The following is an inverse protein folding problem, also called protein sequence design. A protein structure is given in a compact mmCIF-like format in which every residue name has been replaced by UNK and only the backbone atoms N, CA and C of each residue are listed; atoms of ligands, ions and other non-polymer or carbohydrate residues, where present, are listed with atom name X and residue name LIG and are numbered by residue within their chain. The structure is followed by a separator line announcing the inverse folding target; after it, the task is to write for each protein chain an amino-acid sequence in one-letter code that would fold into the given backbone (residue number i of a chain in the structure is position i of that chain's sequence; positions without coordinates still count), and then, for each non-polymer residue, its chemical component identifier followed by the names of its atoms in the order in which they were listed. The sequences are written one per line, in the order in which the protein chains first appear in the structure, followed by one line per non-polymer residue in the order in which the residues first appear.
data_IF_225214660723
#
_entry.id   IF_225214660723
#
_cell.length_a   1.000
_cell.length_b   1.000
_cell.length_c   1.000
_cell.angle_alpha   90.00
_cell.angle_beta   90.00
_cell.angle_gamma   90.00
#
_symmetry.space_group_name_H-M   'P 1'
#
loop_
_entity.id
_entity.type
_entity.pdbx_description
1 polymer ?
#
# COMPACT_ATOMS: atom_id res chain seq x y z
N UNK A 1 30.12 2.03 19.23
CA UNK A 1 29.14 1.85 19.54
C UNK A 1 28.57 2.85 18.64
N UNK A 2 27.04 2.55 18.05
CA UNK A 2 26.37 2.45 16.68
C UNK A 2 26.04 3.90 16.83
N UNK A 3 26.49 4.82 16.37
CA UNK A 3 25.92 6.09 16.35
C UNK A 3 24.44 6.29 16.16
N UNK A 4 23.63 7.02 16.63
CA UNK A 4 22.44 7.27 16.69
C UNK A 4 22.29 7.59 15.39
N UNK A 5 20.79 7.44 14.63
CA UNK A 5 20.73 7.92 13.64
C UNK A 5 20.26 9.53 13.66
N UNK A 6 20.01 10.19 14.93
CA UNK A 6 19.92 11.60 14.54
C UNK A 6 21.42 12.42 15.10
N UNK A 7 22.32 11.65 14.92
CA UNK A 7 23.13 12.46 14.91
C UNK A 7 24.08 12.75 13.32
N UNK A 8 23.42 12.24 12.20
CA UNK A 8 23.60 12.55 11.46
C UNK A 8 22.78 14.38 10.68
N UNK A 9 23.35 14.99 9.72
CA UNK A 9 22.63 16.61 9.26
C UNK A 9 22.91 15.45 8.12
N UNK A 10 22.83 14.90 7.21
CA UNK A 10 22.44 14.35 6.23
C UNK A 10 22.21 13.27 5.68
N UNK A 11 21.47 12.79 4.81
CA UNK A 11 20.48 11.35 4.49
C UNK A 11 21.17 11.25 2.64
N UNK A 12 21.77 10.21 2.52
CA UNK A 12 22.24 9.56 0.84
C UNK A 12 21.05 8.81 1.27
N UNK A 13 19.94 8.05 -0.08
CA UNK A 13 18.77 7.28 -0.21
C UNK A 13 18.87 6.39 -1.41
N UNK A 14 19.22 5.46 -1.42
CA UNK A 14 18.99 4.20 -2.64
C UNK A 14 18.24 3.78 -2.67
N UNK A 15 17.73 3.85 -3.89
CA UNK A 15 16.08 3.26 -4.41
C UNK A 15 15.50 4.19 -4.11
N UNK A 16 15.38 5.97 -3.79
CA UNK A 16 14.45 7.01 -3.18
C UNK A 16 13.28 6.70 -3.79
N UNK A 17 13.01 6.15 -5.35
CA UNK A 17 11.66 6.43 -5.66
C UNK A 17 10.70 4.96 -5.22
N UNK A 18 11.10 4.15 -4.52
CA UNK A 18 10.59 3.27 -4.04
C UNK A 18 9.33 3.57 -2.89
N UNK A 19 8.28 3.33 -2.97
CA UNK A 19 7.10 3.95 -2.18
C UNK A 19 7.41 3.95 -0.57
N UNK A 20 8.20 2.95 0.18
CA UNK A 20 8.40 3.20 1.28
C UNK A 20 9.71 4.24 1.46
N UNK A 21 10.54 3.62 0.69
CA UNK A 21 11.67 4.64 0.57
C UNK A 21 11.36 6.26 0.51
N UNK A 22 10.87 6.79 -0.53
CA UNK A 22 10.63 8.48 -0.70
C UNK A 22 9.30 8.58 0.48
N UNK A 23 8.79 8.16 1.02
CA UNK A 23 8.33 8.34 2.48
C UNK A 23 9.24 8.61 3.83
N UNK A 24 10.03 7.75 3.60
CA UNK A 24 11.09 8.01 4.59
C UNK A 24 11.95 9.62 4.37
N UNK A 25 12.38 9.37 3.27
CA UNK A 25 12.95 10.41 2.47
C UNK A 25 12.15 11.99 2.76
N UNK A 26 10.55 12.06 2.46
CA UNK A 26 10.11 13.49 3.28
C UNK A 26 10.04 13.75 4.19
N UNK A 27 9.69 12.26 5.36
CA UNK A 27 9.94 12.57 6.87
C UNK A 27 11.21 13.06 7.41
N UNK A 28 12.80 12.44 6.64
CA UNK A 28 13.85 13.05 7.35
C UNK A 28 14.06 13.99 6.80
N UNK A 29 13.21 14.97 5.54
CA UNK A 29 13.46 16.11 5.07
C UNK A 29 12.83 16.98 6.16
N UNK A 30 11.54 16.73 6.15
CA UNK A 30 11.22 17.41 7.43
C UNK A 30 11.58 17.53 8.71
N UNK A 31 12.34 16.38 9.08
CA UNK A 31 12.85 16.13 10.46
C UNK A 31 14.17 17.44 9.85
N UNK A 32 14.35 17.69 9.30
CA UNK A 32 15.75 19.24 8.62
C UNK A 32 16.81 18.30 8.72
N UNK A 33 16.69 17.18 8.12
CA UNK A 33 18.17 16.51 7.46
C UNK A 33 18.10 17.11 6.06
N UNK A 34 19.32 17.52 5.53
CA UNK A 34 19.39 17.34 4.07
C UNK A 34 19.32 16.41 3.25
N UNK A 35 18.44 15.78 2.71
CA UNK A 35 18.56 14.58 2.25
C UNK A 35 18.17 14.68 0.47
N UNK A 36 19.03 13.52 0.25
CA UNK A 36 19.23 13.36 -1.72
C UNK A 36 19.20 11.73 -1.67
N UNK A 37 19.10 11.64 -3.09
CA UNK A 37 19.20 10.17 -2.92
C UNK A 37 19.07 9.67 -4.76
N UNK A 38 19.17 8.54 -4.95
CA UNK A 38 19.17 7.85 -6.53
C UNK A 38 18.39 6.69 -6.56
N UNK A 39 17.49 6.73 -7.95
CA UNK A 39 16.65 5.85 -8.35
C UNK A 39 16.95 5.62 -9.82
N UNK A 40 16.74 4.42 -10.27
CA UNK A 40 17.36 4.11 -11.34
C UNK A 40 16.73 4.55 -12.65
N UNK A 41 15.54 5.26 -12.58
CA UNK A 41 14.62 5.81 -13.64
C UNK A 41 13.48 6.99 -12.87
N UNK A 42 13.32 8.00 -13.73
CA UNK A 42 12.52 9.03 -13.11
C UNK A 42 11.02 8.69 -13.17
N UNK A 43 10.24 9.28 -12.69
CA UNK A 43 8.44 8.57 -12.01
C UNK A 43 8.00 9.55 -11.55
N UNK A 44 6.64 9.38 -11.47
CA UNK A 44 6.18 10.08 -10.39
C UNK A 44 6.32 10.66 -9.34
N UNK A 45 6.85 9.40 -8.76
CA UNK A 45 7.37 9.53 -6.85
C UNK A 45 8.74 10.24 -7.38
N UNK A 46 9.37 10.22 -8.22
CA UNK A 46 10.50 11.36 -8.17
C UNK A 46 10.56 12.49 -8.55
N UNK A 47 9.80 12.60 -8.83
CA UNK A 47 9.10 14.24 -9.56
C UNK A 47 8.10 14.94 -8.34
N UNK A 48 7.92 14.26 -7.66
CA UNK A 48 6.71 14.69 -6.07
C UNK A 48 8.14 15.05 -5.03
N UNK A 49 9.31 14.19 -5.17
CA UNK A 49 10.18 14.74 -4.48
C UNK A 49 11.14 15.91 -4.73
N UNK A 50 11.50 15.81 -6.01
CA UNK A 50 11.86 17.01 -6.59
C UNK A 50 11.45 18.31 -6.06
N UNK A 51 10.25 18.18 -6.53
CA UNK A 51 9.01 19.40 -6.21
C UNK A 51 9.45 19.66 -4.62
N UNK A 52 9.41 18.56 -3.60
CA UNK A 52 9.12 18.85 -2.33
C UNK A 52 10.69 19.06 -2.00
N UNK A 53 11.54 19.30 -2.85
CA UNK A 53 12.94 20.05 -2.77
C UNK A 53 14.45 19.23 -2.33
N UNK A 54 13.63 17.66 -2.51
CA UNK A 54 14.39 16.66 -2.14
C UNK A 54 15.07 16.15 -3.64
N UNK A 55 16.23 16.33 -3.64
CA UNK A 55 16.85 16.35 -4.87
C UNK A 55 17.34 14.14 -5.40
N UNK A 56 17.38 13.96 -6.95
CA UNK A 56 17.21 12.69 -6.89
C UNK A 56 17.93 12.68 -8.22
N UNK A 57 19.19 11.58 -8.09
CA UNK A 57 20.19 11.27 -8.94
C UNK A 57 19.42 9.94 -9.64
N UNK A 58 20.14 10.13 -10.99
CA UNK A 58 19.88 8.65 -11.82
C UNK A 58 21.15 8.15 -12.18
N UNK A 59 22.07 8.58 -11.94
CA UNK A 59 23.51 7.87 -11.91
C UNK A 59 24.41 8.22 -10.73
N UNK A 60 24.74 6.76 -10.45
CA UNK A 60 25.59 6.61 -9.48
C UNK A 60 26.76 6.36 -8.98
N UNK A 61 27.58 6.28 -10.29
CA UNK A 61 28.36 5.88 -10.79
C UNK A 61 30.02 7.11 -9.56
N UNK A 62 29.52 8.09 -9.45
CA UNK A 62 30.24 9.23 -9.55
C UNK A 62 30.40 9.81 -8.00
N UNK A 63 29.33 8.84 -6.71
CA UNK A 63 29.30 8.85 -5.36
C UNK A 63 30.16 8.51 -4.82
N UNK A 64 30.83 8.64 -3.79
CA UNK A 64 32.33 8.16 -2.75
C UNK A 64 31.39 8.57 -1.42
N UNK A 65 31.65 7.24 -0.83
CA UNK A 65 31.37 6.52 0.48
C UNK A 65 32.29 7.81 1.68
N UNK A 66 30.83 8.51 1.88
CA UNK A 66 30.95 9.86 3.19
C UNK A 66 30.39 9.24 4.78
N UNK A 67 31.63 9.39 5.98
CA UNK A 67 31.23 8.87 7.05
C UNK A 67 30.24 9.83 7.97
N UNK A 68 30.01 10.82 7.31
CA UNK A 68 29.34 11.95 7.82
C UNK A 68 27.78 12.04 7.28
N UNK A 69 27.48 11.00 6.05
CA UNK A 69 26.19 11.01 5.73
C UNK A 69 25.67 9.58 6.20
N UNK A 70 24.30 10.07 6.50
CA UNK A 70 23.42 8.29 6.49
C UNK A 70 22.87 7.95 5.59
N UNK A 71 23.53 6.35 5.33
CA UNK A 71 22.69 6.04 3.96
C UNK A 71 21.90 5.13 4.17
N UNK A 72 20.31 5.33 3.21
CA UNK A 72 19.53 3.79 3.44
C UNK A 72 19.71 3.61 2.10
N UNK A 73 19.44 2.25 2.42
CA UNK A 73 19.16 1.16 1.02
C UNK A 73 18.13 0.63 0.96
N UNK A 74 17.09 0.70 -0.36
CA UNK A 74 16.28 -0.21 -0.65
C UNK A 74 16.26 -1.89 -0.23
N UNK A 75 15.69 -2.59 0.14
CA UNK A 75 15.62 -3.79 0.17
C UNK A 75 15.25 -4.89 -1.43
N UNK A 76 15.16 -3.40 -1.89
CA UNK A 76 15.20 -4.10 -3.18
C UNK A 76 16.35 -3.69 -4.45
N UNK A 77 17.53 -3.12 -3.79
CA UNK A 77 18.66 -3.09 -4.20
C UNK A 77 20.01 -3.95 -3.42
N UNK A 78 20.76 -4.41 -4.59
CA UNK A 78 21.71 -5.53 -3.76
C UNK A 78 22.85 -4.86 -3.60
N UNK A 79 23.33 -4.59 -2.26
CA UNK A 79 24.31 -3.56 -1.49
C UNK A 79 25.56 -4.15 -2.73
N UNK A 80 25.99 -5.36 -3.03
CA UNK A 80 26.92 -5.87 -3.60
C UNK A 80 27.31 -4.89 -5.58
N UNK A 81 26.36 -4.21 -5.71
CA UNK A 81 26.25 -3.70 -6.32
C UNK A 81 26.18 -2.27 -6.74
N UNK A 82 26.41 -2.14 -5.59
CA UNK A 82 26.58 -0.04 -5.54
C UNK A 82 28.01 0.10 -5.08
N UNK A 83 28.12 1.79 -4.69
CA UNK A 83 29.50 2.03 -4.22
C UNK A 83 29.76 1.88 -2.80
N UNK A 84 28.33 1.17 -2.37
CA UNK A 84 28.82 0.85 -0.60
C UNK A 84 29.03 -0.24 -0.49
N UNK A 85 29.43 -1.39 -1.25
CA UNK A 85 29.73 -2.77 -1.10
C UNK A 85 30.65 -2.93 -0.24
N UNK A 86 31.87 -2.21 -0.02
CA UNK A 86 33.18 -2.78 1.07
C UNK A 86 32.43 -1.82 2.22
N UNK A 87 31.25 -0.95 1.93
CA UNK A 87 30.88 -0.12 3.50
C UNK A 87 29.99 -0.45 4.55
N UNK A 88 29.01 -1.94 3.93
CA UNK A 88 28.33 -3.12 4.64
C UNK A 88 28.00 -2.95 5.86
N UNK A 89 29.11 -2.82 6.66
CA UNK A 89 29.52 -2.73 7.95
C UNK A 89 29.96 -1.33 8.40
N UNK A 90 29.48 -0.55 7.73
CA UNK A 90 29.55 1.35 8.15
C UNK A 90 28.48 1.32 9.28
N UNK A 91 28.51 1.89 10.32
CA UNK A 91 27.10 2.26 11.48
C UNK A 91 26.35 3.40 10.83
N UNK A 92 26.95 4.09 9.61
CA UNK A 92 26.59 4.92 8.75
C UNK A 92 25.33 4.13 7.37
N UNK A 93 25.80 3.34 7.35
CA UNK A 93 24.85 2.80 6.25
C UNK A 93 24.14 1.43 6.85
N UNK A 94 22.56 1.83 6.24
CA UNK A 94 21.46 1.01 6.95
C UNK A 94 20.84 0.41 6.04
N UNK A 95 19.90 -0.66 5.94
CA UNK A 95 19.25 -0.98 4.73
C UNK A 95 17.99 -0.68 5.15
N UNK A 96 16.52 -0.41 4.74
CA UNK A 96 15.24 -0.11 4.94
C UNK A 96 14.57 -0.12 6.93
N UNK A 97 15.14 -1.76 6.62
CA UNK A 97 14.39 -2.56 7.72
C UNK A 97 15.17 -2.08 9.35
N UNK A 98 16.80 -1.70 9.18
CA UNK A 98 17.63 -1.94 10.03
C UNK A 98 17.62 -0.30 10.49
N UNK A 99 17.31 0.94 9.48
CA UNK A 99 17.00 1.98 9.86
C UNK A 99 15.17 2.35 10.29
N UNK A 100 14.16 1.79 10.14
CA UNK A 100 13.24 1.10 10.75
C UNK A 100 13.17 0.70 12.44
N UNK A 101 13.94 -0.46 12.15
CA UNK A 101 14.13 -0.69 14.02
C UNK A 101 14.61 0.58 14.65
N UNK A 102 16.02 0.77 14.08
CA UNK A 102 16.47 2.00 15.05
C UNK A 102 15.76 3.14 15.08
N UNK A 103 14.59 3.40 14.53
CA UNK A 103 13.77 4.36 14.61
C UNK A 103 12.69 4.09 15.76
N UNK A 104 11.90 2.77 15.81
CA UNK A 104 11.42 2.17 16.34
C UNK A 104 11.47 2.71 17.91
N UNK A 105 12.64 2.60 17.90
CA UNK A 105 13.69 2.45 19.52
C UNK A 105 13.31 3.68 20.19
N UNK A 106 12.91 5.10 19.39
CA UNK A 106 13.18 5.93 19.52
C UNK A 106 11.68 6.81 20.12
N UNK A 107 10.59 6.15 19.36
CA UNK A 107 9.08 7.14 19.13
C UNK A 107 8.56 5.76 20.08
N UNK A 108 6.93 6.53 20.08
CA UNK A 108 6.18 5.61 20.25
C UNK A 108 5.92 5.06 18.94
N UNK A 109 5.91 3.77 18.86
CA UNK A 109 4.87 3.61 17.26
C UNK A 109 3.94 2.61 17.37
N UNK A 110 3.00 3.35 16.62
CA UNK A 110 1.75 2.41 16.45
C UNK A 110 1.75 2.27 14.90
N UNK A 111 1.58 0.69 15.58
CA UNK A 111 1.97 -0.24 13.59
C UNK A 111 0.33 -0.20 12.89
N UNK A 112 0.42 -0.23 11.74
CA UNK A 112 0.00 -0.98 10.81
C UNK A 112 0.23 -2.11 9.92
N UNK A 113 -0.54 -3.05 10.36
CA UNK A 113 0.21 -4.36 9.53
C UNK A 113 -1.23 -5.74 8.61
N UNK A 114 -0.80 -6.24 7.82
CA UNK A 114 -1.74 -7.20 7.73
C UNK A 114 -0.79 -7.53 5.78
N UNK A 115 -1.74 -8.47 5.42
CA UNK A 115 -1.34 -8.64 3.90
C UNK A 115 -1.72 -7.91 2.81
N UNK A 116 -2.94 -7.45 3.16
CA UNK A 116 -3.61 -6.50 2.13
C UNK A 116 -4.09 -5.47 3.15
N UNK A 117 -4.06 -4.26 2.33
CA UNK A 117 -5.43 -2.78 3.43
C UNK A 117 -4.26 -2.71 4.02
N UNK A 118 -3.02 -2.37 4.08
CA UNK A 118 -1.93 -1.84 4.80
C UNK A 118 -2.16 -0.41 4.47
N UNK A 119 -2.04 0.24 3.63
CA UNK A 119 -1.38 1.36 3.05
C UNK A 119 -2.85 2.15 3.30
N UNK A 120 -3.57 1.98 2.46
CA UNK A 120 -4.94 2.74 3.00
C UNK A 120 -5.43 2.75 4.28
N UNK A 121 -5.18 2.12 4.97
CA UNK A 121 -5.66 2.16 6.17
C UNK A 121 -5.05 2.96 7.13
N UNK A 122 -3.46 3.15 6.85
CA UNK A 122 -2.40 3.95 7.85
C UNK A 122 -2.43 5.50 7.45
N UNK A 123 -2.68 5.53 5.73
CA UNK A 123 -3.22 6.69 5.10
C UNK A 123 -4.33 7.40 5.74
N UNK A 124 -5.64 6.46 6.09
CA UNK A 124 -6.74 6.98 6.20
C UNK A 124 -6.42 7.33 8.25
N UNK A 125 -5.69 6.66 9.11
CA UNK A 125 -5.42 7.20 9.82
C UNK A 125 -4.73 8.45 10.50
N UNK A 126 -3.39 8.45 9.33
CA UNK A 126 -2.78 9.97 8.96
C UNK A 126 -3.42 11.02 8.89
N UNK A 127 -4.64 11.10 8.02
CA UNK A 127 -5.71 11.85 7.65
C UNK A 127 -6.75 11.85 9.24
N UNK A 128 -7.33 11.17 9.74
CA UNK A 128 -7.62 11.20 11.17
C UNK A 128 -7.15 11.99 12.09
N UNK A 129 -6.11 11.87 12.05
CA UNK A 129 -5.69 12.52 13.05
C UNK A 129 -5.48 13.86 12.53
N UNK A 130 -4.77 14.31 11.23
CA UNK A 130 -4.14 15.71 10.75
C UNK A 130 -5.45 16.04 10.73
N UNK A 131 -6.58 15.83 10.02
CA UNK A 131 -8.10 16.30 10.44
C UNK A 131 -8.65 16.98 11.49
N UNK A 132 -8.22 15.66 12.83
CA UNK A 132 -8.67 16.69 14.03
C UNK A 132 -7.47 17.83 14.57
N UNK A 133 -6.59 17.97 13.83
CA UNK A 133 -5.46 19.12 14.27
C UNK A 133 -4.62 18.20 14.92
N UNK A 134 -4.32 16.93 14.98
CA UNK A 134 -3.29 16.35 15.52
C UNK A 134 -2.44 15.91 14.48
N UNK A 135 -0.88 16.87 14.65
CA UNK A 135 0.27 16.90 14.09
C UNK A 135 1.16 15.96 13.65
N UNK A 136 0.75 14.50 13.98
CA UNK A 136 1.25 12.93 14.16
C UNK A 136 2.52 12.86 13.09
N UNK A 137 3.65 12.12 13.33
CA UNK A 137 4.55 12.05 12.59
C UNK A 137 3.57 10.34 11.84
N UNK A 138 3.93 10.38 10.49
CA UNK A 138 3.33 9.37 10.12
C UNK A 138 5.00 8.41 8.85
N UNK A 139 4.69 7.47 8.30
CA UNK A 139 5.45 6.64 7.00
C UNK A 139 4.88 5.47 6.63
N UNK A 140 4.27 5.80 5.52
CA UNK A 140 3.55 4.65 5.22
C UNK A 140 3.48 4.91 3.15
N UNK A 141 3.66 3.76 2.45
CA UNK A 141 3.96 3.63 1.40
C UNK A 141 2.93 3.84 0.41
N UNK A 142 2.86 5.11 0.10
CA UNK A 142 1.54 5.73 -1.13
C UNK A 142 1.70 7.19 -1.41
N UNK A 143 0.52 7.96 -2.72
CA UNK A 143 0.71 8.71 -2.27
C UNK A 143 -1.15 9.14 -1.74
N UNK A 144 -0.91 10.42 -1.32
CA UNK A 144 -2.66 10.93 -1.28
C UNK A 144 -2.63 11.93 -1.57
N UNK A 145 -3.96 13.01 -1.92
CA UNK A 145 -4.01 14.54 -2.00
C UNK A 145 -4.24 15.28 -1.31
N UNK A 146 -4.27 15.03 0.14
CA UNK A 146 -4.08 15.78 1.67
C UNK A 146 -2.97 16.08 1.60
N UNK A 147 -1.69 15.26 1.43
CA UNK A 147 -0.48 15.40 1.92
C UNK A 147 0.82 14.90 0.69
N UNK A 148 -0.18 14.78 -0.36
CA UNK A 148 1.42 13.80 -1.46
C UNK A 148 1.85 12.82 -1.15
N UNK A 149 3.40 12.54 -1.05
CA UNK A 149 3.80 11.48 -0.40
C UNK A 149 3.54 11.17 0.98
N UNK A 150 3.73 9.80 0.86
CA UNK A 150 3.41 8.98 2.74
C UNK A 150 4.43 9.23 3.68
N UNK A 151 4.88 10.57 3.68
CA UNK A 151 6.05 10.54 4.69
C UNK A 151 5.81 11.97 5.14
N UNK A 152 5.58 11.99 6.55
CA UNK A 152 5.34 13.35 7.45
C UNK A 152 6.55 13.48 8.63
N UNK A 153 6.64 14.56 9.13
CA UNK A 153 7.42 14.77 10.56
C UNK A 153 6.24 15.73 11.02
N UNK A 154 5.60 15.15 12.32
CA UNK A 154 4.98 15.95 13.53
C UNK A 154 5.25 16.23 14.35
N UNK A 155 4.66 16.28 15.49
CA UNK A 155 4.92 16.89 17.05
C UNK A 155 5.77 15.50 17.46
N UNK A 156 6.76 15.91 17.88
CA UNK A 156 8.11 14.59 18.58
C UNK A 156 7.41 14.34 19.52
N UNK A 157 6.10 14.94 20.61
CA UNK A 157 6.41 14.37 21.23
C UNK A 157 4.96 12.99 20.96
N UNK A 158 4.23 13.34 20.22
CA UNK A 158 3.00 12.02 19.54
C UNK A 158 3.98 10.56 19.13
N UNK A 159 2.62 9.90 19.09
CA UNK A 159 3.79 8.62 18.38
C UNK A 159 3.79 8.82 16.79
N UNK A 160 5.03 7.66 16.05
CA UNK A 160 4.52 7.56 15.36
C UNK A 160 3.85 7.16 14.62
N UNK A 161 3.10 7.03 13.47
CA UNK A 161 2.21 6.22 12.61
C UNK A 161 3.00 5.48 10.92
N UNK A 162 3.04 4.38 11.86
CA UNK A 162 3.71 3.56 10.28
C UNK A 162 3.15 2.75 9.54
N UNK A 163 3.20 2.18 8.86
CA UNK A 163 2.92 1.18 8.06
C UNK A 163 4.14 0.18 8.04
N UNK A 164 3.56 -1.27 8.77
CA UNK A 164 4.78 -2.70 9.18
C UNK A 164 4.32 -3.76 7.80
N UNK A 165 5.32 -3.52 7.25
CA UNK A 165 5.40 -4.35 6.41
C UNK A 165 5.96 -5.85 6.73
N UNK A 166 5.41 -6.97 6.26
CA UNK A 166 5.66 -8.04 6.89
C UNK A 166 6.81 -8.97 5.97
N UNK A 167 6.64 -8.11 4.94
CA UNK A 167 8.12 -8.70 3.96
C UNK A 167 9.71 -8.13 4.24
N UNK A 168 10.48 -9.12 4.52
CA UNK A 168 11.79 -9.78 4.83
C UNK A 168 11.81 -9.51 6.29
N UNK A 169 10.69 -10.01 7.07
CA UNK A 169 10.50 -9.73 8.62
C UNK A 169 10.51 -8.38 9.03
N UNK A 170 10.78 -7.53 8.41
CA UNK A 170 11.05 -6.29 9.19
C UNK A 170 9.72 -5.93 10.13
N UNK A 171 8.33 -6.25 10.64
CA UNK A 171 7.86 -5.58 11.68
C UNK A 171 8.50 -6.49 13.03
N UNK A 172 8.97 -7.70 12.67
CA UNK A 172 9.42 -8.59 13.54
C UNK A 172 10.36 -7.37 14.59
N UNK A 173 10.96 -6.85 13.98
CA UNK A 173 12.00 -5.96 14.48
C UNK A 173 11.96 -4.71 15.53
N UNK A 174 10.58 -4.66 15.04
CA UNK A 174 10.20 -3.12 15.47
C UNK A 174 9.77 -3.15 17.10
N UNK A 175 9.85 -2.23 18.06
CA UNK A 175 9.28 -1.91 19.12
C UNK A 175 7.95 -1.06 19.02
N UNK A 176 6.66 -2.00 19.07
CA UNK A 176 5.37 -1.44 18.58
C UNK A 176 4.23 -1.10 19.88
N UNK A 177 3.84 -0.10 19.90
CA UNK A 177 3.20 0.27 21.63
C UNK A 177 1.87 -0.66 21.09
N UNK A 178 1.09 0.28 19.89
CA UNK A 178 0.06 -0.19 19.52
C UNK A 178 0.31 -0.85 18.01
N UNK A 179 -1.12 -2.21 17.40
CA UNK A 179 -0.89 -2.52 16.14
C UNK A 179 -2.30 -2.04 15.52
N UNK A 180 -2.60 -2.36 14.54
CA UNK A 180 -3.89 -2.66 14.04
C UNK A 180 -3.29 -3.84 13.14
N UNK A 181 -3.53 -4.86 12.92
CA UNK A 181 -3.77 -6.31 11.90
C UNK A 181 -5.29 -6.32 10.96
N UNK A 182 -5.02 -6.32 9.94
CA UNK A 182 -5.92 -5.89 8.68
C UNK A 182 -6.60 -7.29 8.20
N UNK A 183 -5.40 -8.07 7.77
CA UNK A 183 -5.89 -10.05 7.79
C UNK A 183 -4.06 -10.51 7.61
N UNK A 184 -4.58 -11.85 7.58
CA UNK A 184 -3.12 -12.71 7.39
C UNK A 184 -3.86 -13.62 6.03
N UNK A 185 -3.52 -13.70 5.00
CA UNK A 185 -3.38 -13.93 3.53
C UNK A 185 -2.46 -14.55 3.12
N UNK A 186 -2.48 -15.84 2.64
CA UNK A 186 -1.32 -16.58 1.96
C UNK A 186 -0.35 -15.75 0.48
N UNK A 187 0.52 -14.98 1.02
CA UNK A 187 1.18 -14.27 0.17
C UNK A 187 2.36 -14.09 0.53
N UNK A 188 3.57 -14.05 0.06
CA UNK A 188 4.80 -13.48 0.53
C UNK A 188 5.79 -14.90 0.41
N UNK A 189 4.95 -16.04 0.36
CA UNK A 189 5.73 -17.35 0.34
C UNK A 189 7.25 -17.77 0.15
N UNK A 190 7.50 -16.57 -1.07
CA UNK A 190 8.78 -16.63 -1.44
C UNK A 190 9.50 -16.58 -0.14
N UNK A 191 9.29 -15.46 0.55
CA UNK A 191 10.27 -15.08 1.67
C UNK A 191 10.06 -15.99 2.78
N UNK A 192 8.70 -15.90 3.42
CA UNK A 192 8.50 -16.92 4.60
C UNK A 192 8.98 -18.54 4.12
N UNK A 193 8.69 -19.23 3.07
CA UNK A 193 9.26 -20.26 2.64
C UNK A 193 7.33 -21.07 3.19
N UNK A 194 6.79 -21.15 3.74
CA UNK A 194 5.16 -21.80 4.15
C UNK A 194 4.20 -20.55 4.63
N UNK A 195 3.39 -20.55 4.96
CA UNK A 195 2.27 -20.11 5.41
C UNK A 195 2.07 -20.36 6.90
N UNK A 196 2.63 -21.20 7.28
CA UNK A 196 2.84 -21.56 8.52
C UNK A 196 3.82 -20.71 9.35
N UNK A 197 4.99 -20.38 8.71
CA UNK A 197 5.85 -19.55 8.94
C UNK A 197 5.31 -17.76 9.00
N UNK A 198 5.04 -18.16 8.13
CA UNK A 198 4.03 -16.59 7.59
C UNK A 198 3.06 -15.58 9.38
N UNK A 199 1.92 -17.01 9.68
CA UNK A 199 1.47 -17.25 10.72
C UNK A 199 2.22 -17.26 12.07
N UNK A 200 3.49 -17.73 12.46
CA UNK A 200 4.37 -17.57 13.04
C UNK A 200 4.94 -16.19 13.39
N UNK A 201 4.82 -15.43 12.45
CA UNK A 201 5.44 -14.15 12.45
C UNK A 201 4.41 -13.27 12.94
N UNK A 202 3.31 -13.26 12.35
CA UNK A 202 2.34 -12.56 12.91
C UNK A 202 2.05 -12.44 14.37
N UNK A 203 2.16 -13.78 15.21
CA UNK A 203 1.87 -14.04 16.36
C UNK A 203 2.91 -13.65 17.57
N UNK A 204 4.28 -14.05 16.37
CA UNK A 204 5.13 -13.28 17.13
C UNK A 204 5.22 -11.65 17.85
N UNK A 205 4.80 -11.00 15.88
CA UNK A 205 4.66 -9.60 16.55
C UNK A 205 3.55 -9.12 17.32
N UNK A 206 2.28 -9.97 17.32
CA UNK A 206 1.23 -10.01 17.98
C UNK A 206 1.64 -9.69 19.62
N UNK A 207 2.05 -10.88 19.70
CA UNK A 207 2.60 -11.12 21.43
C UNK A 207 3.86 -9.91 21.69
N UNK A 208 4.28 -9.41 21.04
CA UNK A 208 5.58 -8.76 21.35
C UNK A 208 4.80 -7.20 21.39
N UNK A 209 3.56 -6.65 21.43
CA UNK A 209 3.12 -5.47 21.28
C UNK A 209 2.98 -4.95 22.58
N UNK A 210 3.48 -3.88 22.94
CA UNK A 210 3.57 -3.03 24.65
C UNK A 210 1.99 -3.23 24.98
N UNK A 211 1.28 -2.33 24.18
CA UNK A 211 -0.35 -2.01 24.77
C UNK A 211 -1.18 -3.09 23.97
N UNK A 212 -1.86 -2.60 23.08
CA UNK A 212 -2.97 -3.49 22.72
C UNK A 212 -2.98 -3.51 20.76
N UNK A 213 -3.70 -4.48 20.86
CA UNK A 213 -3.79 -4.73 19.30
C UNK A 213 -5.15 -5.04 18.86
N UNK A 214 -5.47 -4.34 17.42
CA UNK A 214 -6.93 -4.00 16.91
C UNK A 214 -6.92 -5.16 15.95
N UNK A 215 -7.83 -6.41 15.95
CA UNK A 215 -7.08 -7.53 15.28
C UNK A 215 -8.85 -7.90 14.16
N UNK A 216 -8.43 -8.05 13.00
CA UNK A 216 -9.71 -8.11 12.40
C UNK A 216 -10.16 -9.38 12.56
N UNK A 217 -10.94 -9.94 13.41
CA UNK A 217 -11.51 -11.67 13.23
C UNK A 217 -12.21 -12.04 12.72
N UNK A 218 -12.74 -11.42 11.69
CA UNK A 218 -13.34 -12.35 10.49
C UNK A 218 -12.26 -13.39 9.74
N UNK A 219 -10.60 -12.75 10.22
CA UNK A 219 -9.43 -13.74 9.74
C UNK A 219 -9.77 -14.63 10.96
N UNK A 220 -10.01 -16.45 10.63
CA UNK A 220 -9.74 -17.03 11.55
C UNK A 220 -8.47 -17.33 12.15
N UNK A 221 -7.04 -16.70 11.47
CA UNK A 221 -5.70 -17.03 12.30
C UNK A 221 -5.75 -15.96 13.20
N UNK A 222 -6.25 -14.65 13.18
CA UNK A 222 -6.37 -13.82 14.01
C UNK A 222 -7.21 -13.60 15.15
N UNK A 223 -8.18 -14.46 14.87
CA UNK A 223 -9.31 -15.05 16.17
C UNK A 223 -8.53 -15.41 16.80
N UNK A 224 -7.65 -16.37 16.62
CA UNK A 224 -7.17 -16.87 17.77
C UNK A 224 -5.35 -16.46 17.96
N UNK A 225 -5.86 -15.58 18.17
CA UNK A 225 -4.23 -14.78 18.17
C UNK A 225 -4.61 -13.55 19.30
N UNK A 226 -5.78 -13.51 19.57
CA UNK A 226 -6.62 -12.47 20.02
C UNK A 226 -6.38 -12.75 21.65
N UNK A 227 -5.44 -11.35 22.05
CA UNK A 227 -5.15 -11.69 23.45
C UNK A 227 -5.81 -11.10 24.72
N UNK A 228 -6.12 -10.92 26.05
CA UNK A 228 -6.72 -10.38 26.66
C UNK A 228 -6.44 -8.60 27.04
N UNK A 229 -7.51 -8.35 26.75
CA UNK A 229 -7.46 -6.72 26.61
C UNK A 229 -7.40 -6.05 25.09
N UNK A 230 -7.17 -7.17 24.43
CA UNK A 230 -6.95 -6.42 22.67
C UNK A 230 -8.11 -5.96 22.07
N UNK A 231 -8.73 -5.92 21.11
CA UNK A 231 -9.76 -4.98 20.91
C UNK A 231 -9.76 -5.78 19.16
N UNK A 232 -11.06 -6.47 18.94
CA UNK A 232 -11.45 -7.17 17.85
C UNK A 232 -12.27 -5.92 17.35
N UNK A 233 -12.67 -6.16 15.55
CA UNK A 233 -13.71 -5.97 14.81
C UNK A 233 -13.33 -7.13 13.61
N UNK A 234 -14.93 -7.17 13.60
CA UNK A 234 -15.62 -8.27 12.40
C UNK A 234 -16.99 -7.93 12.37
N UNK A 235 -17.25 -9.09 10.84
CA UNK A 235 -19.08 -8.72 10.48
C UNK A 235 -19.19 -10.02 11.03
N UNK A 236 -18.64 -10.82 12.10
CA UNK A 236 -19.34 -11.51 12.84
C UNK A 236 -19.90 -11.19 14.17
N UNK A 237 -21.23 -11.48 14.75
CA UNK A 237 -21.22 -11.35 16.39
C UNK A 237 -20.23 -11.37 17.08
N UNK A 238 -20.59 -10.64 18.41
CA UNK A 238 -19.34 -10.80 19.23
C UNK A 238 -18.11 -10.33 19.00
N UNK A 239 -17.99 -9.35 18.60
CA UNK A 239 -16.59 -8.58 18.18
C UNK A 239 -16.75 -7.16 19.24
N UNK A 240 -15.32 -6.85 19.15
CA UNK A 240 -15.74 -5.30 19.81
C UNK A 240 -16.18 -4.26 19.26
N UNK A 241 -15.85 -4.47 17.92
CA UNK A 241 -17.02 -3.25 16.57
C UNK A 241 -17.19 -4.55 15.86
N UNK A 242 -18.68 -4.69 15.88
CA UNK A 242 -19.24 -5.49 14.55
C UNK A 242 -19.27 -4.55 13.77
N UNK A 243 -18.49 -5.24 12.52
CA UNK A 243 -19.01 -4.13 10.86
C UNK A 243 -20.59 -5.02 10.50
N UNK A 244 -21.44 -4.42 9.80
CA UNK A 244 -22.31 -4.46 9.35
C UNK A 244 -22.20 -3.77 7.70
N UNK A 245 -22.35 -4.12 7.05
CA UNK A 245 -21.98 -3.76 5.68
C UNK A 245 -23.51 -3.60 4.98
N UNK A 246 -23.23 -2.40 4.14
CA UNK A 246 -22.54 -1.79 3.40
C UNK A 246 -21.94 -0.50 4.03
N UNK A 247 -22.17 -0.49 5.01
CA UNK A 247 -21.74 1.19 5.54
C UNK A 247 -22.12 1.61 7.09
N UNK A 248 -21.91 0.38 7.79
CA UNK A 248 -22.22 0.65 9.63
C UNK A 248 -21.43 -0.40 10.37
N UNK A 249 -20.92 -0.10 11.29
CA UNK A 249 -20.91 -0.67 12.32
C UNK A 249 -21.40 -0.38 13.86
N UNK A 250 -21.10 -1.21 14.79
CA UNK A 250 -21.95 -1.02 16.14
C UNK A 250 -20.72 -1.32 16.61
N UNK A 251 -20.76 -0.26 18.15
CA UNK A 251 -20.14 -0.94 19.37
C UNK A 251 -20.66 -0.51 20.32
N UNK A 252 -20.56 -0.92 21.55
CA UNK A 252 -20.93 -0.70 22.74
C UNK A 252 -22.95 -0.65 22.98
N UNK A 253 -23.43 -1.47 22.01
CA UNK A 253 -24.78 -1.52 21.47
C UNK A 253 -24.59 -0.47 20.74
N UNK A 254 -24.17 0.77 19.99
CA UNK A 254 -24.73 1.90 19.74
C UNK A 254 -23.78 1.57 18.43
N UNK A 255 -25.21 2.25 17.10
CA UNK A 255 -24.86 1.66 15.57
C UNK A 255 -24.24 3.20 15.16
N UNK A 256 -23.69 3.00 14.29
CA UNK A 256 -23.16 4.36 13.61
C UNK A 256 -22.87 3.58 12.27
N UNK A 257 -23.17 4.87 10.96
CA UNK A 257 -23.14 5.06 10.10
C UNK A 257 -21.95 5.39 9.74
N UNK A 258 -21.19 4.93 8.09
CA UNK A 258 -20.07 5.58 7.50
C UNK A 258 -20.16 5.82 6.34
N UNK A 259 -20.18 6.91 6.88
CA UNK A 259 -19.95 7.95 4.90
C UNK A 259 -18.66 7.96 4.61
N UNK A 260 -18.57 7.46 3.72
CA UNK A 260 -16.99 7.38 2.92
C UNK A 260 -17.04 7.71 0.82
N UNK A 261 -16.15 8.29 0.83
CA UNK A 261 -16.09 7.55 -0.87
C UNK A 261 -15.19 6.48 -1.42
N UNK A 262 -14.78 6.21 -0.69
CA UNK A 262 -13.74 4.36 -1.04
C UNK A 262 -15.10 3.38 -1.03
N UNK A 263 -15.14 2.47 -1.92
CA UNK A 263 -15.52 1.81 -2.78
C UNK A 263 -15.26 0.21 -2.16
N UNK A 264 -16.27 -0.44 -1.61
CA UNK A 264 -15.92 -2.01 -1.32
C UNK A 264 -16.33 -2.28 0.01
N UNK A 265 -16.75 -3.10 0.66
CA UNK A 265 -16.88 -4.15 1.57
C UNK A 265 -15.70 -3.84 2.36
N UNK A 266 -14.55 -4.31 2.21
CA UNK A 266 -12.93 -4.60 2.55
C UNK A 266 -12.25 -2.86 3.31
N UNK A 267 -13.19 -1.19 2.58
CA UNK A 267 -12.72 -0.45 2.83
C UNK A 267 -13.59 -0.55 4.55
N UNK A 268 -15.12 -0.94 4.97
CA UNK A 268 -15.94 -0.50 5.62
C UNK A 268 -15.10 -1.07 6.93
N UNK A 269 -14.63 -2.61 6.63
CA UNK A 269 -14.07 -3.42 7.52
C UNK A 269 -12.30 -2.73 7.87
N UNK A 270 -11.75 -2.32 6.77
CA UNK A 270 -10.61 -1.29 7.53
C UNK A 270 -10.57 -0.19 8.04
N UNK A 271 -11.68 1.16 7.19
CA UNK A 271 -12.66 2.08 8.12
C UNK A 271 -12.70 1.97 9.49
N UNK A 272 -13.74 0.84 10.26
CA UNK A 272 -13.93 0.40 11.60
C UNK A 272 -12.81 0.07 12.18
N UNK A 273 -11.72 -0.87 12.27
CA UNK A 273 -10.55 -0.89 12.59
C UNK A 273 -9.39 0.30 12.87
N UNK A 274 -9.62 1.28 11.89
CA UNK A 274 -8.67 2.61 11.77
C UNK A 274 -9.68 3.25 12.69
N UNK A 275 -11.00 3.67 13.02
CA UNK A 275 -11.84 4.32 13.98
C UNK A 275 -11.14 3.68 15.52
N UNK A 276 -11.25 2.14 15.69
CA UNK A 276 -10.84 1.57 16.95
C UNK A 276 -9.93 1.84 17.61
N UNK A 277 -8.33 1.51 16.43
CA UNK A 277 -7.29 2.52 17.12
C UNK A 277 -7.32 3.92 17.22
N UNK A 278 -7.89 4.79 16.57
CA UNK A 278 -8.54 6.41 16.66
C UNK A 278 -8.45 6.66 17.80
N UNK A 279 -9.35 5.40 18.64
CA UNK A 279 -10.46 5.76 19.95
C UNK A 279 -9.21 5.66 21.02
N UNK A 280 -8.83 4.11 20.81
CA UNK A 280 -7.50 4.52 22.18
C UNK A 280 -6.55 5.21 21.78
N UNK A 281 -6.18 6.47 20.91
CA UNK A 281 -5.42 7.33 20.94
C UNK A 281 -5.70 8.55 21.23
N UNK A 282 -7.68 8.69 21.95
CA UNK A 282 -7.76 9.78 22.18
C UNK A 282 -9.13 10.75 20.93
N UNK A 283 -9.09 9.89 20.11
CA UNK A 283 -9.78 11.05 18.89
C UNK A 283 -11.42 10.05 18.87
N UNK A 284 -12.78 10.45 19.42
CA UNK A 284 -13.69 10.12 19.60
C UNK A 284 -14.37 9.38 18.02
N UNK A 285 -15.22 8.67 18.06
CA UNK A 285 -15.74 8.19 16.72
C UNK A 285 -16.37 8.74 16.18
N UNK A 286 -16.95 9.51 16.47
CA UNK A 286 -17.76 11.05 16.01
C UNK A 286 -16.71 11.92 15.18
N UNK A 287 -15.88 12.39 15.39
CA UNK A 287 -14.39 12.88 15.14
C UNK A 287 -13.89 11.97 13.72
N UNK A 288 -13.72 10.67 14.15
CA UNK A 288 -13.38 9.65 13.05
C UNK A 288 -14.20 9.58 11.87
N UNK A 289 -15.17 9.92 12.43
CA UNK A 289 -16.54 9.30 11.33
C UNK A 289 -16.41 10.93 9.88
N UNK A 290 -16.39 11.95 11.01
CA UNK A 290 -16.46 13.37 10.39
C UNK A 290 -14.82 13.76 9.21
N UNK A 291 -14.23 12.77 10.08
CA UNK A 291 -13.00 12.77 9.03
C UNK A 291 -12.90 11.68 7.63
N UNK A 292 -13.22 10.83 7.99
CA UNK A 292 -12.91 9.85 7.24
C UNK A 292 -14.15 10.35 6.12
N UNK A 293 -15.78 11.20 5.81
CA UNK A 293 -16.49 11.55 4.72
C UNK A 293 -15.48 12.68 4.45
N UNK A 294 -14.37 13.32 4.18
CA UNK A 294 -13.50 13.77 3.59
C UNK A 294 -12.50 13.26 2.86
N UNK A 295 -11.82 11.74 3.42
CA UNK A 295 -10.81 11.09 2.98
C UNK A 295 -11.50 10.67 1.62
N UNK A 296 -10.08 11.02 0.53
CA UNK A 296 -10.49 10.45 -0.80
C UNK A 296 -9.63 9.54 -1.26
N UNK A 297 -9.21 9.07 -0.63
CA UNK A 297 -8.08 7.42 -0.59
C UNK A 297 -7.24 7.68 -1.01
N UNK A 298 -5.82 6.81 -1.30
CA UNK A 298 -4.56 6.54 -1.92
C UNK A 298 -4.83 6.83 -3.30
N UNK A 299 -4.03 6.90 -4.14
CA UNK A 299 -3.39 6.90 -5.73
C UNK A 299 -3.32 5.66 -5.43
N UNK A 300 -3.60 5.17 -6.83
CA UNK A 300 -3.37 3.55 -7.18
C UNK A 300 -4.45 2.89 -5.94
N UNK A 301 -5.52 2.87 -5.65
CA UNK A 301 -6.18 2.20 -4.63
C UNK A 301 -7.91 2.28 -4.86
N UNK A 302 -8.17 1.63 -5.66
CA UNK A 302 -9.50 1.92 -6.37
C UNK A 302 -9.67 3.56 -6.81
N UNK A 303 -8.70 4.54 -7.05
CA UNK A 303 -8.83 5.55 -7.49
C UNK A 303 -9.39 5.92 -8.64
N UNK A 304 -10.31 7.35 -7.88
CA UNK A 304 -11.06 7.70 -9.45
C UNK A 304 -10.00 8.24 -10.15
N UNK A 305 -9.70 7.97 -11.30
CA UNK A 305 -8.93 8.58 -12.09
C UNK A 305 -9.91 9.85 -13.15
N UNK A 306 -11.09 9.75 -13.54
CA UNK A 306 -12.40 10.34 -14.25
C UNK A 306 -13.05 9.74 -15.01
N UNK A 307 -13.99 10.28 -15.81
CA UNK A 307 -15.34 10.62 -16.66
C UNK A 307 -15.53 10.50 -17.99
N UNK A 308 -15.82 9.77 -18.61
CA UNK A 308 -16.27 9.97 -20.11
C UNK A 308 -17.22 9.47 -20.63
N UNK A 309 -18.20 10.58 -21.24
CA UNK A 309 -19.92 9.83 -21.83
C UNK A 309 -20.74 9.07 -20.76
N UNK A 310 -20.16 9.41 -19.47
CA UNK A 310 -21.20 8.57 -18.00
C UNK A 310 -20.76 7.21 -17.97
N UNK A 311 -19.29 6.77 -18.51
CA UNK A 311 -18.14 5.85 -18.17
C UNK A 311 -17.27 6.20 -16.75
N UNK A 312 -16.79 6.02 -16.16
CA UNK A 312 -16.11 6.06 -14.92
C UNK A 312 -14.74 5.31 -15.17
N UNK A 313 -13.93 5.64 -15.10
CA UNK A 313 -12.61 5.31 -14.97
C UNK A 313 -11.81 5.13 -13.55
N UNK A 314 -11.10 3.79 -13.06
CA UNK A 314 -10.65 3.95 -11.85
C UNK A 314 -9.22 3.14 -12.40
N UNK A 315 -8.46 2.98 -11.06
CA UNK A 315 -7.09 2.45 -11.52
C UNK A 315 -6.35 2.01 -9.44
N UNK A 316 -6.08 0.48 -9.61
CA UNK A 316 -5.92 0.06 -8.69
C UNK A 316 -3.97 -0.78 -8.70
N UNK A 317 -3.65 -0.47 -7.72
CA UNK A 317 -2.39 -1.31 -7.67
C UNK A 317 -2.83 -3.24 -7.06
N UNK A 318 -3.81 -3.43 -7.08
CA UNK A 318 -3.77 -4.92 -6.52
C UNK A 318 -3.21 -5.80 -7.86
N UNK A 319 -2.89 -6.87 -7.60
CA UNK A 319 -1.97 -7.61 -8.28
C UNK A 319 -1.87 -9.06 -7.37
N UNK A 320 -2.62 -9.27 -6.27
CA UNK A 320 -3.02 -10.54 -6.00
C UNK A 320 -4.23 -10.76 -6.04
N UNK A 321 -4.41 -12.16 -6.43
CA UNK A 321 -5.71 -13.05 -7.01
C UNK A 321 -6.89 -12.02 -6.27
N UNK A 322 -6.49 -12.48 -4.05
CA UNK A 322 -7.33 -11.57 -3.46
C UNK A 322 -7.96 -9.89 -3.67
N UNK A 323 -7.50 -9.51 -4.03
CA UNK A 323 -7.06 -8.01 -4.34
C UNK A 323 -7.80 -7.65 -5.30
N UNK A 324 -7.52 -8.47 -6.48
CA UNK A 324 -8.14 -8.15 -7.50
C UNK A 324 -9.32 -8.40 -7.75
N UNK A 325 -10.33 -9.69 -7.00
CA UNK A 325 -11.42 -10.38 -6.86
C UNK A 325 -12.22 -9.25 -5.78
N UNK A 326 -11.38 -8.56 -5.15
CA UNK A 326 -12.35 -7.24 -3.92
C UNK A 326 -12.47 -6.44 -4.79
N UNK A 327 -11.18 -6.39 -5.44
CA UNK A 327 -11.61 -4.43 -6.41
C UNK A 327 -12.83 -4.63 -7.40
N UNK A 328 -13.05 -5.74 -7.97
CA UNK A 328 -14.03 -5.87 -9.12
C UNK A 328 -15.13 -6.14 -8.90
N UNK A 329 -15.16 -7.03 -7.49
CA UNK A 329 -16.64 -6.94 -7.35
C UNK A 329 -17.16 -5.66 -6.12
N UNK A 330 -16.16 -5.04 -5.86
CA UNK A 330 -16.71 -3.69 -5.75
C UNK A 330 -17.05 -2.76 -6.47
N UNK A 331 -16.60 -2.54 -7.26
CA UNK A 331 -16.83 -1.85 -8.51
C UNK A 331 -17.91 -2.56 -9.31
N UNK A 332 -17.91 -4.09 -9.02
CA UNK A 332 -19.42 -4.27 -10.26
C UNK A 332 -20.60 -4.48 -9.58
N UNK A 333 -20.61 -3.80 -8.18
CA UNK A 333 -21.90 -3.85 -7.22
C UNK A 333 -21.97 -2.15 -7.42
N UNK A 334 -21.09 -1.64 -7.61
CA UNK A 334 -21.44 0.03 -8.42
C UNK A 334 -21.64 0.28 -9.09
N UNK A 335 -21.66 -0.70 -10.22
CA UNK A 335 -21.42 -0.20 -11.93
C UNK A 335 -23.21 -0.40 -12.71
N UNK A 336 -23.50 0.20 -13.20
CA UNK A 336 -25.01 0.16 -13.59
C UNK A 336 -24.91 -0.65 -15.32
N UNK A 337 -23.81 -0.37 -15.94
CA UNK A 337 -23.76 -1.50 -17.25
C UNK A 337 -22.55 -1.84 -16.95
N UNK A 338 -21.71 -2.36 -18.03
CA UNK A 338 -20.13 -3.45 -17.60
C UNK A 338 -18.91 -3.38 -16.97
N UNK A 339 -19.24 -4.21 -16.16
CA UNK A 339 -17.55 -3.81 -15.82
C UNK A 339 -16.08 -4.01 -16.80
N UNK A 340 -15.43 -3.23 -16.86
CA UNK A 340 -14.29 -3.76 -17.90
C UNK A 340 -13.03 -3.27 -17.48
N UNK A 341 -12.12 -4.54 -17.58
CA UNK A 341 -10.44 -4.49 -16.62
C UNK A 341 -9.94 -4.98 -17.03
N UNK A 342 -8.90 -3.68 -17.20
CA UNK A 342 -7.48 -4.20 -18.19
C UNK A 342 -6.59 -4.14 -17.05
N UNK A 343 -6.09 -5.76 -17.17
CA UNK A 343 -5.20 -6.26 -16.00
C UNK A 343 -3.32 -6.20 -17.02
N UNK A 344 -2.76 -6.11 -16.38
CA UNK A 344 -1.14 -6.60 -16.02
C UNK A 344 -0.98 -7.31 -14.93
N UNK A 345 -0.20 -8.38 -15.63
CA UNK A 345 0.26 -9.35 -14.19
C UNK A 345 1.29 -9.29 -14.04
N UNK A 346 2.00 -9.12 -13.00
CA UNK A 346 3.09 -8.89 -12.44
C UNK A 346 3.84 -9.84 -11.56
N UNK A 347 5.09 -9.90 -12.20
CA UNK A 347 6.08 -10.91 -12.21
C UNK A 347 5.65 -12.09 -12.78
N UNK A 348 6.71 -13.01 -13.60
CA UNK A 348 6.58 -14.24 -13.90
C UNK A 348 6.19 -15.74 -13.34
N UNK A 349 7.16 -15.51 -11.59
CA UNK A 349 6.82 -15.90 -10.63
C UNK A 349 5.57 -16.16 -9.89
N UNK A 350 4.84 -15.06 -9.87
CA UNK A 350 3.73 -15.12 -9.18
C UNK A 350 2.78 -15.57 -10.48
N UNK A 351 2.95 -15.17 -11.49
CA UNK A 351 1.80 -15.40 -12.30
C UNK A 351 1.91 -16.80 -12.20
N UNK A 352 2.52 -17.55 -12.69
CA UNK A 352 2.81 -18.82 -12.36
C UNK A 352 2.18 -19.61 -11.21
N UNK A 353 3.02 -19.13 -10.21
CA UNK A 353 2.51 -19.43 -8.98
C UNK A 353 0.97 -19.92 -8.14
N UNK A 354 0.43 -18.85 -9.25
CA UNK A 354 -1.13 -17.73 -8.90
C UNK A 354 -2.36 -17.89 -9.88
N UNK A 355 -1.78 -18.50 -10.93
CA UNK A 355 -2.12 -18.27 -12.58
C UNK A 355 -3.74 -18.84 -12.15
N UNK A 356 -4.35 -20.00 -11.90
CA UNK A 356 -5.72 -20.31 -11.66
C UNK A 356 -6.83 -19.77 -10.80
N UNK A 357 -5.91 -18.87 -9.31
CA UNK A 357 -6.45 -17.84 -8.94
C UNK A 357 -7.02 -16.69 -9.58
N UNK A 358 -5.85 -16.14 -10.15
CA UNK A 358 -5.96 -15.23 -11.22
C UNK A 358 -6.85 -15.20 -11.97
N UNK A 359 -6.80 -16.29 -12.44
CA UNK A 359 -8.09 -16.10 -13.30
C UNK A 359 -9.37 -16.24 -13.16
N UNK A 360 -9.60 -16.93 -12.41
CA UNK A 360 -10.96 -16.98 -11.41
C UNK A 360 -11.05 -15.30 -10.49
N UNK A 361 -10.40 -14.75 -10.54
CA UNK A 361 -10.29 -13.45 -10.07
C UNK A 361 -11.03 -12.49 -10.90
N UNK A 362 -11.35 -12.55 -12.38
CA UNK A 362 -11.83 -11.44 -12.73
C UNK A 362 -13.61 -12.13 -13.74
N UNK A 363 -14.14 -13.41 -12.57
CA UNK A 363 -15.54 -13.70 -12.47
C UNK A 363 -16.02 -12.09 -12.38
N UNK A 364 -16.23 -11.23 -11.64
CA UNK A 364 -16.85 -10.38 -11.66
C UNK A 364 -16.55 -9.20 -12.69
N UNK A 365 -15.74 -9.22 -13.57
CA UNK A 365 -15.80 -8.49 -14.85
C UNK A 365 -16.95 -8.61 -16.05
N UNK A 366 -17.61 -7.88 -16.85
CA UNK A 366 -18.00 -8.28 -17.89
C UNK A 366 -17.24 -8.78 -19.03
N UNK A 367 -15.89 -8.23 -18.97
CA UNK A 367 -14.58 -7.93 -20.33
C UNK A 367 -13.76 -8.10 -19.25
N UNK A 368 -12.77 -8.88 -20.09
CA UNK A 368 -11.20 -8.84 -18.81
C UNK A 368 -10.10 -8.61 -20.29
N UNK A 369 -9.54 -7.13 -20.50
CA UNK A 369 -7.98 -7.07 -21.36
C UNK A 369 -7.10 -7.52 -20.67
N UNK A 370 -5.87 -8.44 -21.14
CA UNK A 370 -4.49 -8.52 -20.36
C UNK A 370 -3.81 -8.11 -20.99
N UNK A 371 -2.48 -7.72 -20.53
CA UNK A 371 -1.37 -7.08 -21.26
C UNK A 371 -0.18 -8.33 -21.19
N UNK A 372 0.80 -7.82 -21.47
CA UNK A 372 1.90 -8.68 -20.93
C UNK A 372 2.53 -8.48 -19.65
N UNK A 373 2.82 -9.50 -19.47
CA UNK A 373 3.40 -9.12 -17.95
C UNK A 373 4.25 -8.41 -17.53
N UNK A 374 4.59 -7.07 -16.78
CA UNK A 374 5.29 -6.73 -16.05
C UNK A 374 6.35 -7.65 -15.51
N UNK A 375 7.97 -7.85 -16.10
CA UNK A 375 8.65 -8.06 -15.03
C UNK A 375 9.32 -8.15 -14.08
N UNK A 376 9.35 -7.00 -13.62
CA UNK A 376 9.89 -6.50 -12.28
C UNK A 376 11.32 -6.53 -12.22
N UNK A 377 11.86 -6.79 -13.31
CA UNK A 377 13.42 -7.25 -13.06
C UNK A 377 13.60 -8.68 -13.44
N UNK A 378 12.93 -9.35 -13.16
CA UNK A 378 12.74 -11.03 -13.42
C UNK A 378 12.98 -11.37 -14.55
N UNK A 379 13.71 -12.39 -14.97
CA UNK A 379 13.85 -13.27 -16.12
C UNK A 379 12.13 -13.50 -16.53
N UNK A 380 11.87 -14.07 -18.01
CA UNK A 380 10.93 -14.59 -18.64
C UNK A 380 11.29 -15.97 -18.35
N UNK A 381 9.75 -16.62 -17.71
CA UNK A 381 9.96 -18.17 -17.64
C UNK A 381 9.51 -19.00 -18.99
N UNK A 382 9.81 -20.08 -19.12
CA UNK A 382 9.60 -20.74 -20.82
C UNK A 382 7.93 -20.92 -20.41
N UNK A 383 6.94 -21.30 -21.26
CA UNK A 383 5.64 -21.54 -20.96
C UNK A 383 4.95 -20.74 -20.37
N UNK A 384 5.02 -19.52 -19.69
CA UNK A 384 4.55 -18.82 -18.81
C UNK A 384 4.00 -17.30 -19.53
N UNK A 385 3.17 -16.57 -19.75
CA UNK A 385 2.79 -15.61 -20.80
C UNK A 385 1.22 -15.36 -20.66
N UNK A 386 0.99 -13.98 -20.79
CA UNK A 386 -0.56 -13.38 -20.50
C UNK A 386 -1.63 -13.90 -21.78
N UNK A 387 -0.99 -14.34 -23.11
CA UNK A 387 -1.81 -15.53 -23.86
C UNK A 387 -2.30 -16.47 -23.30
N UNK A 388 -1.81 -17.31 -21.89
CA UNK A 388 -2.38 -18.35 -21.27
C UNK A 388 -3.79 -17.94 -20.26
N UNK A 389 -4.06 -17.20 -20.27
CA UNK A 389 -5.18 -16.34 -19.80
C UNK A 389 -6.54 -16.29 -20.66
N UNK A 390 -6.29 -16.49 -21.98
CA UNK A 390 -7.45 -15.93 -22.98
C UNK A 390 -8.34 -17.25 -22.77
N UNK A 391 -9.56 -16.58 -22.61
CA UNK A 391 -11.36 -17.95 -22.72
C UNK A 391 -11.96 -17.05 -22.61
N UNK A 392 -13.30 -17.45 -22.25
CA UNK A 392 -14.51 -16.44 -22.52
C UNK A 392 -14.69 -15.31 -21.49
N UNK A 393 -15.25 -14.23 -22.02
CA UNK A 393 -14.93 -12.85 -20.81
C UNK A 393 -13.45 -12.47 -20.66
N UNK A 394 -12.20 -13.02 -21.66
CA UNK A 394 -10.57 -12.53 -21.20
C UNK A 394 -10.10 -12.40 -22.48
N UNK A 395 -9.11 -11.45 -23.12
CA UNK A 395 -8.80 -11.03 -24.63
C UNK A 395 -7.32 -10.60 -24.00
N UNK A 396 -6.72 -11.04 -24.47
CA UNK A 396 -5.09 -11.05 -24.15
C UNK A 396 -4.77 -9.98 -25.54
N UNK A 397 -4.16 -8.76 -25.33
CA UNK A 397 -3.80 -7.75 -25.63
C UNK A 397 -2.57 -7.65 -26.17
N UNK A 398 -1.52 -7.52 -26.86
CA UNK A 398 -0.36 -7.62 -27.21
C UNK A 398 0.13 -6.81 -27.09
N UNK A 399 -0.02 -5.28 -27.49
CA UNK A 399 -0.27 -4.03 -27.56
C UNK A 399 -0.57 -3.31 -26.77
N UNK A 400 -0.40 -2.49 -25.66
CA UNK A 400 -0.79 -1.32 -24.95
C UNK A 400 -1.52 -0.21 -25.56
N UNK A 401 -0.74 -0.08 -26.58
CA UNK A 401 -1.26 0.90 -27.28
C UNK A 401 -2.50 0.54 -28.53
N UNK A 402 -2.74 -0.42 -27.96
CA UNK A 402 -4.03 -1.07 -29.04
C UNK A 402 -5.51 -0.40 -27.79
N UNK A 403 -4.80 -0.91 -26.80
CA UNK A 403 -6.22 -0.77 -25.63
C UNK A 403 -7.51 0.47 -25.64
N UNK A 404 -6.65 2.02 -26.19
CA UNK A 404 -8.12 3.23 -26.15
C UNK A 404 -8.41 2.98 -26.81
N UNK A 405 -7.97 2.59 -28.43
CA UNK A 405 -9.09 2.36 -29.71
C UNK A 405 -9.92 0.75 -29.36
N UNK A 406 -9.83 0.07 -28.54
CA UNK A 406 -10.07 -0.78 -28.09
C UNK A 406 -11.79 -0.78 -27.05
N UNK A 407 -11.30 0.28 -26.24
CA UNK A 407 -11.92 0.28 -25.05
C UNK A 407 -13.25 1.77 -26.01
N UNK A 408 -12.87 2.60 -26.78
CA UNK A 408 -13.63 3.59 -27.26
C UNK A 408 -15.02 2.59 -28.30
N UNK A 409 -14.64 1.36 -28.44
CA UNK A 409 -15.54 0.94 -29.40
C UNK A 409 -16.31 -0.04 -28.43
N UNK A 410 -16.31 -0.25 -27.68
CA UNK A 410 -16.93 -0.83 -26.47
C UNK A 410 -17.21 -0.99 -25.64
N UNK A 411 -16.84 0.62 -24.92
CA UNK A 411 -17.93 0.86 -23.77
C UNK A 411 -19.11 2.09 -24.15
N UNK A 412 -20.32 1.74 -23.26
CA UNK A 412 -21.21 2.71 -23.33
C UNK A 412 -21.56 3.46 -22.14
N UNK A 413 -22.59 4.31 -21.89
CA UNK A 413 -23.03 5.08 -20.99
C UNK A 413 -23.26 4.34 -19.48
N UNK A 414 -22.73 4.29 -18.36
CA UNK A 414 -23.14 3.54 -17.39
C UNK A 414 -22.28 2.32 -17.22
N UNK A 415 -21.09 1.73 -17.99
CA UNK A 415 -19.98 1.44 -17.88
C UNK A 415 -18.94 1.74 -16.94
N UNK A 416 -18.03 0.88 -16.08
CA UNK A 416 -17.30 0.99 -15.58
C UNK A 416 -15.43 0.62 -16.23
N UNK A 417 -14.63 1.65 -16.22
CA UNK A 417 -13.24 0.69 -16.48
C UNK A 417 -12.13 1.14 -15.62
N UNK A 418 -11.59 -0.23 -15.45
CA UNK A 418 -10.44 -0.29 -14.42
C UNK A 418 -9.21 -0.88 -15.07
N UNK A 419 -8.41 0.02 -14.59
CA UNK A 419 -6.68 -0.18 -15.10
C UNK A 419 -6.64 -1.08 -13.65
N UNK A 420 -5.65 -2.23 -13.70
CA UNK A 420 -5.22 -2.97 -12.32
C UNK A 420 -4.03 -3.92 -12.56
N UNK A 421 -2.99 -3.79 -11.49
CA UNK A 421 -1.38 -4.06 -11.41
C UNK A 421 -0.80 -3.10 -10.90
N UNK A 422 0.17 -3.67 -10.73
CA UNK A 422 1.73 -3.11 -9.85
C UNK A 422 2.39 -2.60 -10.64
N UNK A 423 2.63 -2.80 -11.77
CA UNK A 423 3.58 -2.22 -12.83
C UNK A 423 2.89 -0.94 -13.02
N UNK A 424 3.41 -0.70 -15.20
CA UNK A 424 3.27 0.61 -15.40
C UNK A 424 1.80 0.40 -16.13
N UNK A 425 1.25 0.15 -16.49
CA UNK A 425 -0.53 0.13 -16.80
C UNK A 425 -1.20 1.16 -15.73
N UNK A 426 -0.43 1.93 -14.83
CA UNK A 426 -1.28 2.82 -14.37
C UNK A 426 -1.26 4.17 -15.42
N UNK A 427 -0.42 4.13 -15.71
CA UNK A 427 -0.32 4.97 -16.99
C UNK A 427 -1.41 4.40 -18.49
N UNK A 428 -2.22 3.96 -18.55
CA UNK A 428 -2.81 3.43 -19.60
C UNK A 428 -4.20 4.73 -19.17
N UNK A 429 -4.52 3.87 -17.94
CA UNK A 429 -6.00 4.80 -17.37
C UNK A 429 -6.10 6.53 -18.24
N UNK A 430 -5.25 6.94 -17.50
CA UNK A 430 -4.88 8.71 -18.15
C UNK A 430 -4.78 8.77 -19.56
N UNK A 431 -4.12 7.92 -20.01
CA UNK A 431 -3.70 7.94 -21.85
C UNK A 431 -5.15 7.52 -22.71
N UNK A 432 -6.28 6.51 -21.85
CA UNK A 432 -7.27 6.56 -22.65
C UNK A 432 -8.15 7.58 -22.14
N UNK A 433 -8.58 7.86 -21.41
CA UNK A 433 -8.98 9.40 -21.29
C UNK A 433 -8.84 10.27 -22.14
N UNK A 434 -7.31 10.54 -22.18
CA UNK A 434 -7.15 11.41 -23.39
C UNK A 434 -7.58 11.15 -24.67
N UNK A 435 -6.98 9.67 -25.06
CA UNK A 435 -7.31 9.33 -26.31
C UNK A 435 -9.16 9.64 -26.58
N UNK A 436 -10.04 9.57 -25.33
CA UNK A 436 -11.22 8.96 -25.92
C UNK A 436 -12.00 10.60 -26.30
N UNK A 437 -11.03 11.72 -25.07
CA UNK A 437 -11.32 13.19 -25.46
C UNK A 437 -10.62 14.08 -26.79
N UNK A 438 -9.37 13.69 -27.29
CA UNK A 438 -9.03 13.70 -28.59
C UNK A 438 -10.32 13.10 -29.57
N UNK A 439 -11.11 12.02 -29.69
CA UNK A 439 -11.08 11.42 -30.85
C UNK A 439 -13.00 11.33 -30.44
N UNK A 440 -13.62 12.29 -30.03
CA UNK A 440 -14.48 12.22 -29.89
C UNK A 440 -15.54 12.35 -31.12
#
# INVERSE_FOLDING_TARGET
MSKSIDSYESCYIIGIGGSGMSSIAKYLYQKGLNVSGYDQRSSYVTNLLNNDGIEVDFEISDHTFNNKILYIVSSAIDMQTIFLKDYIQEPNVLTRPEFLKQLSKKVNLIGVTGTHGKTSTTALLAHIFMFNGINISYIYGGVTSFNGIGGHYGDESLPLLLETDEAFNTFKELEIDSLLVTNVDYDHVDHFGSYKKLLKAFETVINNVKNKCILNTDNKELLNLIRPGDISYSSTENSTYEVKYPNYFSHEGKEYTIKTKLIGNHFISNITGAIALAKINGISIEQSLNSIEHFVGVKRRTEFIGKFNGVNFYDDYGHHPTEIKATTKALKENTVGNLIVIFQPHRFTRTRDHFDDLKNSFNYSDLTLITDIYSAGEKPIPGISSLLFEGEGIKYIKSPRLVPHYVKTNIKSGDTVLTIGAGDITLLGPQILKYLNENK
#
